data_IF_619669735207
#
_entry.id   IF_619669735207
#
_cell.length_a   1.000
_cell.length_b   1.000
_cell.length_c   1.000
_cell.angle_alpha   90.00
_cell.angle_beta   90.00
_cell.angle_gamma   90.00
#
_symmetry.space_group_name_H-M   'P 1'
#
loop_
_entity.id
_entity.type
_entity.pdbx_description
1 polymer ?
#
# COMPACT_ATOMS: atom_id res chain seq x y z
N UNK A 1 29.59 14.21 4.53
CA UNK A 1 27.98 14.65 4.70
C UNK A 1 27.31 13.60 4.19
N UNK A 2 26.81 13.23 4.93
CA UNK A 2 25.87 11.56 4.92
C UNK A 2 24.84 11.67 3.94
N UNK A 3 24.21 11.03 2.77
CA UNK A 3 23.31 11.13 1.86
C UNK A 3 21.94 10.67 3.04
N UNK A 4 20.96 11.61 2.77
CA UNK A 4 19.68 11.76 3.74
C UNK A 4 18.89 10.46 2.90
N UNK A 5 18.46 9.80 3.07
CA UNK A 5 17.64 8.98 2.93
C UNK A 5 15.64 9.74 2.23
N UNK A 6 16.15 9.71 1.34
CA UNK A 6 14.94 10.67 0.56
C UNK A 6 13.46 9.68 0.52
N UNK A 7 12.96 9.61 1.79
CA UNK A 7 11.50 9.43 1.27
C UNK A 7 11.08 10.61 1.16
N UNK A 8 9.79 10.74 -0.17
CA UNK A 8 9.47 11.94 -0.62
C UNK A 8 9.12 12.94 1.11
N UNK A 9 10.03 14.51 1.24
CA UNK A 9 9.30 15.18 2.31
C UNK A 9 8.71 15.74 1.30
N UNK A 10 7.01 16.12 2.04
CA UNK A 10 5.76 16.53 1.23
C UNK A 10 6.45 18.06 0.09
N UNK A 11 6.43 17.94 -0.40
CA UNK A 11 6.47 19.28 -1.50
C UNK A 11 5.33 20.86 -1.01
N UNK A 12 5.73 21.24 0.10
CA UNK A 12 5.72 22.53 0.46
C UNK A 12 6.45 23.83 -1.03
N UNK A 13 5.49 23.52 -1.59
CA UNK A 13 5.99 24.88 -3.12
C UNK A 13 4.63 25.61 -2.75
N UNK A 14 5.20 26.98 -2.32
CA UNK A 14 4.10 28.30 -2.58
C UNK A 14 5.06 28.67 -3.68
N UNK A 15 4.30 28.17 -4.96
CA UNK A 15 4.38 28.76 -6.50
C UNK A 15 3.06 29.26 -7.00
N UNK A 16 3.54 30.92 -7.12
CA UNK A 16 2.60 31.90 -7.48
C UNK A 16 1.93 31.11 -9.13
N UNK A 17 0.52 30.75 -8.92
CA UNK A 17 -0.04 30.67 -10.47
C UNK A 17 -0.13 31.90 -10.43
N UNK A 18 0.53 32.13 -11.95
CA UNK A 18 0.10 33.78 -13.20
C UNK A 18 -1.35 33.02 -13.70
N UNK A 19 -2.56 33.93 -14.04
CA UNK A 19 -3.55 33.97 -14.31
C UNK A 19 -3.46 33.59 -15.70
N UNK A 20 -3.82 32.12 -16.35
CA UNK A 20 -4.26 32.21 -17.52
C UNK A 20 -5.19 31.90 -18.68
N UNK A 21 -4.98 32.95 -19.22
CA UNK A 21 -6.82 33.45 -19.59
C UNK A 21 -7.68 32.66 -20.26
N UNK A 22 -8.50 32.86 -19.65
CA UNK A 22 -10.21 32.53 -20.44
C UNK A 22 -10.65 32.88 -21.72
N UNK A 23 -10.22 32.05 -22.53
CA UNK A 23 -11.34 32.31 -23.89
C UNK A 23 -12.42 31.13 -23.88
N UNK A 24 -13.50 31.59 -23.51
CA UNK A 24 -14.94 31.42 -24.25
C UNK A 24 -15.41 30.13 -24.94
N UNK A 25 -16.03 29.31 -24.57
CA UNK A 25 -16.34 28.09 -25.57
C UNK A 25 -18.36 28.01 -25.37
N UNK A 26 -18.94 28.35 -26.62
CA UNK A 26 -20.30 28.82 -26.73
C UNK A 26 -21.16 27.55 -26.32
N UNK A 27 -22.21 28.23 -25.43
CA UNK A 27 -23.24 27.15 -25.14
C UNK A 27 -24.09 26.78 -26.34
N UNK A 28 -24.30 25.50 -26.79
CA UNK A 28 -25.86 25.12 -27.34
C UNK A 28 -26.73 24.62 -26.48
N UNK A 29 -27.62 25.11 -26.57
CA UNK A 29 -29.07 24.78 -25.74
C UNK A 29 -29.75 23.88 -26.74
N UNK A 30 -30.34 22.64 -26.34
CA UNK A 30 -31.53 22.24 -26.78
C UNK A 30 -32.26 21.69 -25.89
N UNK A 31 -33.42 22.34 -26.07
CA UNK A 31 -34.56 22.68 -24.98
C UNK A 31 -35.41 21.08 -25.65
N UNK A 32 -35.90 20.13 -25.03
CA UNK A 32 -36.97 19.02 -25.32
C UNK A 32 -37.83 19.10 -24.33
N UNK A 33 -39.19 19.45 -24.52
CA UNK A 33 -40.62 19.81 -23.95
C UNK A 33 -40.85 18.52 -23.36
N UNK A 34 -41.75 18.87 -22.40
CA UNK A 34 -42.46 18.10 -21.14
C UNK A 34 -43.62 17.41 -22.31
N UNK A 35 -43.66 15.95 -21.08
CA UNK A 35 -44.90 14.95 -21.55
C UNK A 35 -45.16 14.70 -19.70
N UNK A 36 -46.19 15.11 -19.67
CA UNK A 36 -47.28 15.08 -18.08
C UNK A 36 -47.97 13.63 -18.88
N UNK A 37 -47.60 12.44 -17.86
CA UNK A 37 -48.61 11.52 -17.95
C UNK A 37 -49.01 10.74 -15.89
N UNK A 38 -49.95 11.42 -15.81
CA UNK A 38 -50.22 11.16 -14.19
C UNK A 38 -51.10 9.88 -14.79
N UNK A 39 -50.82 8.67 -13.51
CA UNK A 39 -51.30 7.29 -13.40
C UNK A 39 -51.50 7.57 -11.50
N UNK A 40 -52.66 7.48 -11.49
CA UNK A 40 -53.22 7.12 -9.81
C UNK A 40 -52.76 6.35 -8.77
N UNK A 41 -52.86 7.25 -7.82
CA UNK A 41 -52.25 5.89 -6.25
C UNK A 41 -53.52 5.27 -5.87
N UNK A 42 -52.80 4.19 -5.56
CA UNK A 42 -53.59 3.08 -4.79
C UNK A 42 -52.86 3.00 -3.35
N UNK A 43 -53.01 3.53 -2.27
CA UNK A 43 -51.95 3.38 -1.14
C UNK A 43 -53.32 1.67 -0.65
N UNK A 44 -52.43 1.04 -0.04
CA UNK A 44 -52.65 -0.13 0.85
C UNK A 44 -51.60 0.28 1.73
N UNK A 45 -52.28 0.35 3.48
CA UNK A 45 -51.28 0.04 4.17
C UNK A 45 -51.06 -1.68 5.08
N UNK A 46 -50.34 -1.92 5.51
CA UNK A 46 -49.89 -2.80 6.14
C UNK A 46 -48.32 -3.70 6.25
N UNK A 47 -48.00 -3.17 7.32
CA UNK A 47 -47.41 -4.06 8.44
C UNK A 47 -45.56 -3.69 8.30
N UNK A 48 -45.48 -3.67 9.39
CA UNK A 48 -44.24 -2.64 9.56
C UNK A 48 -43.37 -4.10 10.19
N UNK A 49 -42.27 -4.61 9.82
CA UNK A 49 -41.12 -5.04 9.91
C UNK A 49 -39.68 -4.16 9.68
N UNK A 50 -39.24 -3.80 10.99
CA UNK A 50 -37.74 -3.19 10.68
C UNK A 50 -36.89 -4.59 11.11
N UNK A 51 -36.75 -5.47 9.78
CA UNK A 51 -35.67 -6.10 10.01
C UNK A 51 -34.64 -5.45 9.87
N UNK A 52 -33.70 -4.88 11.54
CA UNK A 52 -32.47 -4.49 11.28
C UNK A 52 -31.89 -5.70 10.62
N UNK A 53 -31.02 -4.90 9.54
CA UNK A 53 -29.76 -5.53 8.18
C UNK A 53 -29.13 -6.11 9.50
N UNK A 54 -28.92 -7.33 9.76
CA UNK A 54 -28.03 -8.08 10.59
C UNK A 54 -26.38 -7.39 9.85
N UNK A 55 -25.59 -7.53 10.85
CA UNK A 55 -24.14 -6.32 10.27
C UNK A 55 -23.69 -7.64 9.77
N UNK A 56 -23.60 -8.17 8.23
CA UNK A 56 -23.25 -9.25 7.52
C UNK A 56 -21.49 -8.74 8.47
N UNK A 57 -21.21 -9.39 8.79
CA UNK A 57 -19.79 -10.56 9.23
C UNK A 57 -18.59 -9.76 8.04
N UNK A 58 -17.60 -8.77 8.36
CA UNK A 58 -17.13 -7.91 7.58
C UNK A 58 -15.68 -8.36 7.17
N UNK A 59 -15.85 -9.82 7.67
CA UNK A 59 -14.76 -10.54 7.27
C UNK A 59 -14.40 -12.11 5.73
N UNK A 60 -15.22 -11.14 5.27
CA UNK A 60 -15.48 -12.44 4.00
C UNK A 60 -14.45 -12.24 2.62
N UNK A 61 -13.51 -11.40 2.83
CA UNK A 61 -12.39 -11.26 1.85
C UNK A 61 -11.07 -12.26 2.32
N UNK A 62 -10.38 -13.00 1.51
CA UNK A 62 -8.82 -14.03 1.76
C UNK A 62 -8.01 -12.73 2.07
N UNK A 63 -7.62 -11.71 1.73
CA UNK A 63 -6.71 -10.93 2.38
C UNK A 63 -7.13 -9.55 2.98
N UNK A 64 -5.99 -9.18 4.17
CA UNK A 64 -5.48 -8.24 4.83
C UNK A 64 -6.01 -6.62 4.80
N UNK A 65 -6.85 -6.09 4.70
CA UNK A 65 -6.76 -4.58 4.50
C UNK A 65 -5.87 -3.75 5.40
N UNK A 66 -5.28 -3.25 4.49
CA UNK A 66 -4.22 -2.79 6.08
C UNK A 66 -4.53 -0.76 5.63
N UNK A 67 -3.65 0.06 6.51
CA UNK A 67 -3.42 1.61 5.87
C UNK A 67 -1.97 1.51 5.84
N UNK A 68 -1.30 2.38 5.24
CA UNK A 68 -0.08 2.77 5.25
C UNK A 68 -0.26 4.44 6.03
N UNK A 69 0.42 4.47 7.27
CA UNK A 69 0.06 5.86 8.02
C UNK A 69 0.70 6.82 7.35
N UNK A 70 1.96 6.87 6.89
CA UNK A 70 3.10 7.93 6.02
C UNK A 70 2.12 8.83 5.16
N UNK A 71 1.01 8.23 5.08
CA UNK A 71 0.18 9.50 3.41
C UNK A 71 -1.01 9.78 4.42
N UNK A 72 -1.63 9.42 5.62
CA UNK A 72 -2.60 9.93 6.13
C UNK A 72 -2.16 10.12 7.91
N UNK A 73 -3.02 11.21 8.53
CA UNK A 73 -3.07 11.61 9.70
C UNK A 73 -1.81 12.51 10.22
N UNK A 74 -0.71 12.97 9.18
CA UNK A 74 0.93 12.74 9.83
C UNK A 74 0.65 14.17 11.08
N UNK A 75 -0.15 14.56 11.07
CA UNK A 75 0.14 16.09 12.08
C UNK A 75 -0.65 15.69 13.30
N UNK A 76 -1.27 14.24 13.40
CA UNK A 76 -2.11 13.79 14.68
C UNK A 76 -0.55 12.99 15.33
N UNK A 77 -0.73 12.87 17.11
CA UNK A 77 0.15 12.26 17.73
C UNK A 77 -0.39 10.90 17.02
N UNK A 78 0.54 9.77 17.27
CA UNK A 78 0.63 8.18 16.87
C UNK A 78 -0.55 7.58 17.44
N UNK A 79 -0.78 7.92 18.48
CA UNK A 79 -2.05 6.86 19.18
C UNK A 79 -3.35 7.20 18.61
N UNK A 80 -3.42 8.68 18.45
CA UNK A 80 -4.58 9.35 17.58
C UNK A 80 -4.78 8.93 16.22
N UNK A 81 -3.88 8.40 15.74
CA UNK A 81 -3.80 8.24 13.89
C UNK A 81 -4.25 6.60 14.08
N UNK A 82 -4.15 6.27 15.12
CA UNK A 82 -4.66 4.95 15.08
C UNK A 82 -5.83 4.44 15.23
N UNK A 83 -6.39 5.07 16.45
CA UNK A 83 -7.82 5.90 16.64
C UNK A 83 -8.75 6.52 15.06
N UNK A 84 -7.70 6.95 14.58
CA UNK A 84 -8.47 7.20 13.20
C UNK A 84 -8.58 5.93 12.25
N UNK A 85 -7.43 5.60 12.34
CA UNK A 85 -7.65 4.12 11.36
C UNK A 85 -8.90 3.14 12.09
N UNK A 86 -8.65 2.79 12.88
CA UNK A 86 -9.88 2.22 13.76
C UNK A 86 -11.10 2.92 13.15
N UNK A 87 -11.49 4.00 13.30
CA UNK A 87 -12.57 4.53 12.60
C UNK A 87 -13.20 4.10 11.71
N UNK A 88 -11.81 4.31 10.63
CA UNK A 88 -12.05 4.04 9.50
C UNK A 88 -12.23 2.61 8.95
N UNK A 89 -12.39 1.74 10.19
CA UNK A 89 -12.79 0.32 10.15
C UNK A 89 -11.89 -0.36 9.43
N UNK A 90 -10.38 -0.12 9.55
CA UNK A 90 -8.87 -1.08 9.05
C UNK A 90 -8.84 -1.58 10.82
N UNK A 91 -7.83 -2.90 10.70
CA UNK A 91 -7.51 -3.39 11.74
C UNK A 91 -5.73 -3.46 11.56
N UNK A 92 -5.76 -3.26 10.49
CA UNK A 92 -4.13 -3.53 9.77
C UNK A 92 -3.73 -2.24 9.38
N UNK A 93 -1.57 -1.94 9.92
CA UNK A 93 -1.26 -0.53 9.80
C UNK A 93 0.21 -1.06 9.03
N UNK A 94 0.60 -0.38 8.46
CA UNK A 94 2.26 -0.40 7.47
C UNK A 94 2.73 1.04 8.85
N UNK A 95 3.64 0.86 8.67
CA UNK A 95 4.56 1.77 9.66
C UNK A 95 6.09 2.15 8.12
N UNK A 96 6.20 3.26 9.01
CA UNK A 96 7.43 3.83 7.72
C UNK A 96 8.13 4.83 9.29
N UNK A 97 8.99 3.53 9.88
CA UNK A 97 10.38 3.81 10.58
C UNK A 97 9.81 5.04 12.11
N UNK A 98 8.33 4.93 12.04
CA UNK A 98 7.51 5.83 13.03
C UNK A 98 8.38 5.54 14.33
N UNK A 99 8.65 4.28 14.57
CA UNK A 99 9.43 3.46 15.49
C UNK A 99 10.68 4.04 16.10
N UNK A 100 11.67 4.97 14.97
CA UNK A 100 13.21 4.49 14.99
C UNK A 100 13.47 5.76 16.42
N UNK A 101 12.89 6.52 16.87
CA UNK A 101 12.96 7.57 17.84
C UNK A 101 11.83 7.13 18.81
N UNK A 102 11.23 5.73 19.39
CA UNK A 102 10.60 5.66 20.10
C UNK A 102 11.23 5.01 21.46
N UNK A 103 11.26 5.71 22.60
CA UNK A 103 11.50 5.42 23.88
C UNK A 103 11.01 3.94 24.74
N UNK A 104 11.45 3.06 25.30
CA UNK A 104 10.56 1.96 25.91
C UNK A 104 9.10 2.15 26.03
N UNK A 105 8.94 3.70 26.73
CA UNK A 105 7.34 3.57 26.75
C UNK A 105 6.92 3.81 26.14
N UNK A 106 7.13 4.47 24.68
CA UNK A 106 6.19 5.35 23.65
C UNK A 106 6.09 3.10 22.85
N UNK A 107 6.69 2.83 22.88
CA UNK A 107 6.45 1.32 22.39
C UNK A 107 5.60 0.92 23.07
N UNK A 108 5.29 0.84 24.48
CA UNK A 108 4.58 0.48 25.09
C UNK A 108 3.31 1.32 24.92
N UNK A 109 3.31 2.04 25.01
CA UNK A 109 2.05 2.96 24.49
C UNK A 109 1.26 2.71 23.12
N UNK A 110 2.37 2.84 22.69
CA UNK A 110 1.95 1.95 20.94
C UNK A 110 1.04 0.56 20.95
N UNK A 111 2.07 -0.08 21.42
CA UNK A 111 1.15 -1.64 21.93
C UNK A 111 -0.37 -1.47 22.83
N UNK A 112 -0.44 -0.83 23.61
CA UNK A 112 -1.42 -0.48 24.43
C UNK A 112 -2.51 -0.05 23.98
N UNK A 113 -2.14 0.72 23.05
CA UNK A 113 -3.11 1.30 22.15
C UNK A 113 -3.49 0.62 20.71
N UNK A 114 -2.92 -0.39 20.36
CA UNK A 114 -2.76 -1.06 19.24
C UNK A 114 -3.70 -1.83 19.75
N UNK A 115 -3.09 -2.60 20.87
CA UNK A 115 -4.26 -3.90 21.65
C UNK A 115 -5.53 -3.18 21.78
N UNK A 116 -6.03 -2.60 22.39
CA UNK A 116 -7.23 -1.27 22.87
C UNK A 116 -8.01 -1.82 21.74
N UNK A 117 -7.52 -1.23 20.61
CA UNK A 117 -8.21 -0.42 19.15
C UNK A 117 -8.30 -2.25 18.11
N UNK A 118 -7.82 -3.09 18.47
CA UNK A 118 -8.10 -4.48 17.69
C UNK A 118 -6.97 -4.17 16.63
N UNK A 119 -5.67 -3.51 16.16
CA UNK A 119 -5.24 -3.20 15.54
C UNK A 119 -3.95 -3.91 15.45
N UNK A 120 -3.11 -4.29 14.41
CA UNK A 120 -2.38 -5.14 14.28
C UNK A 120 -1.08 -4.49 13.42
N UNK A 121 0.26 -4.37 13.34
CA UNK A 121 0.95 -4.18 12.27
C UNK A 121 1.41 -5.06 11.72
N UNK A 122 1.46 -4.72 10.34
CA UNK A 122 1.80 -6.00 9.67
C UNK A 122 2.93 -5.81 8.52
N UNK A 123 3.51 -4.68 8.50
CA UNK A 123 4.44 -4.63 7.59
C UNK A 123 5.07 -2.80 8.35
N UNK A 124 6.88 -3.08 8.03
CA UNK A 124 7.18 -1.70 8.25
C UNK A 124 8.03 -1.23 7.02
N UNK A 125 8.66 -0.44 7.02
CA UNK A 125 9.96 0.30 6.29
C UNK A 125 10.77 0.92 7.47
N UNK A 126 11.82 1.36 6.28
CA UNK A 126 12.83 2.37 6.91
C UNK A 126 14.01 2.31 6.64
N UNK A 127 14.40 0.96 6.42
CA UNK A 127 16.58 0.60 6.18
C UNK A 127 17.06 1.75 5.21
N UNK A 128 17.66 1.80 5.27
CA UNK A 128 18.83 3.20 4.98
C UNK A 128 19.64 2.61 3.93
N UNK A 129 19.75 1.70 3.38
CA UNK A 129 20.27 0.91 2.54
C UNK A 129 19.84 -0.07 1.55
N UNK A 130 20.13 -0.04 0.16
CA UNK A 130 18.97 -1.07 -0.40
C UNK A 130 20.14 -2.46 -1.21
N UNK A 131 19.10 -3.01 -2.03
CA UNK A 131 20.02 -3.92 -2.31
C UNK A 131 21.16 -4.36 -3.23
N UNK A 132 20.82 -3.00 -4.19
CA UNK A 132 22.29 -2.84 -5.83
C UNK A 132 23.01 -2.97 -5.62
N UNK A 133 23.38 -2.02 -4.61
CA UNK A 133 25.26 -1.50 -4.53
C UNK A 133 25.40 -2.79 -3.52
N UNK A 134 26.31 -3.34 -4.07
CA UNK A 134 27.29 -4.44 -2.93
C UNK A 134 27.81 -3.81 -2.02
N UNK A 135 28.33 -2.68 -1.93
CA UNK A 135 29.02 -1.92 -1.07
C UNK A 135 28.54 -1.34 -0.30
N UNK A 136 27.51 -1.51 -0.15
CA UNK A 136 26.22 -1.17 1.29
C UNK A 136 25.80 -2.51 2.15
N UNK A 137 26.34 -3.64 1.27
CA UNK A 137 25.62 -4.67 1.66
C UNK A 137 25.82 -5.14 3.25
N UNK A 138 27.07 -4.81 3.71
CA UNK A 138 27.22 -5.30 5.25
C UNK A 138 26.59 -3.92 6.00
N UNK A 139 26.16 -2.95 5.57
CA UNK A 139 25.47 -1.62 6.25
C UNK A 139 23.74 -1.81 5.68
N UNK A 140 23.50 -2.66 5.30
CA UNK A 140 21.84 -3.46 4.51
C UNK A 140 21.77 -4.39 5.64
N UNK A 141 22.22 -5.44 6.00
CA UNK A 141 22.56 -6.32 7.13
C UNK A 141 22.17 -5.42 8.44
N UNK A 142 23.45 -4.57 8.76
CA UNK A 142 23.11 -3.88 10.14
C UNK A 142 22.06 -3.06 10.16
N UNK A 143 21.44 -2.63 9.14
CA UNK A 143 20.39 -1.86 9.27
C UNK A 143 19.01 -3.02 9.50
N UNK A 144 19.01 -4.28 8.84
CA UNK A 144 18.19 -5.24 9.12
C UNK A 144 18.01 -5.93 10.77
N UNK A 145 18.86 -6.01 10.95
CA UNK A 145 18.81 -6.69 12.04
C UNK A 145 18.95 -5.47 13.65
N UNK A 146 19.01 -4.32 13.25
CA UNK A 146 18.42 -2.95 13.99
C UNK A 146 16.88 -3.16 13.91
N UNK A 147 16.64 -2.94 12.66
CA UNK A 147 14.51 -3.19 12.10
C UNK A 147 14.02 -4.44 12.82
N UNK A 148 14.79 -5.73 12.72
CA UNK A 148 14.21 -6.93 13.62
C UNK A 148 14.18 -6.75 15.00
N UNK A 149 15.43 -5.97 15.45
CA UNK A 149 14.95 -5.95 17.23
C UNK A 149 13.69 -5.08 17.46
N UNK A 150 13.33 -4.26 16.39
CA UNK A 150 11.96 -3.01 16.95
C UNK A 150 10.73 -3.65 16.36
N UNK A 151 10.53 -4.41 15.52
CA UNK A 151 9.97 -5.52 14.80
C UNK A 151 9.20 -6.15 15.77
N UNK A 152 10.06 -6.65 16.71
CA UNK A 152 9.81 -7.60 17.61
C UNK A 152 8.99 -7.05 18.64
N UNK A 153 9.22 -6.07 19.10
CA UNK A 153 8.75 -4.96 20.28
C UNK A 153 7.43 -4.72 19.41
N UNK A 154 6.77 -4.56 18.55
CA UNK A 154 5.61 -4.08 17.73
C UNK A 154 5.13 -5.49 17.13
N UNK A 155 5.14 -6.67 17.42
CA UNK A 155 4.64 -7.71 16.84
C UNK A 155 4.54 -7.53 15.34
N UNK A 156 5.08 -6.81 14.47
CA UNK A 156 5.63 -6.47 12.95
C UNK A 156 6.11 -7.48 12.13
N UNK A 157 5.68 -8.54 11.22
CA UNK A 157 6.13 -9.71 10.82
C UNK A 157 7.35 -9.18 9.65
N UNK A 158 6.49 -8.13 8.94
CA UNK A 158 7.30 -8.46 7.79
C UNK A 158 7.68 -6.37 7.54
N UNK A 159 9.00 -6.32 6.41
CA UNK A 159 10.18 -5.35 6.10
C UNK A 159 9.70 -5.22 4.82
N UNK A 160 9.61 -4.06 4.26
CA UNK A 160 10.01 -3.25 2.98
C UNK A 160 11.49 -3.08 2.78
N UNK A 161 12.37 -3.59 1.64
CA UNK A 161 13.57 -3.47 1.12
C UNK A 161 13.03 -2.63 0.09
N UNK A 162 14.25 -2.04 -0.46
CA UNK A 162 14.29 -0.98 -1.26
C UNK A 162 15.47 -1.63 -2.56
N UNK A 163 15.48 -1.66 -3.71
CA UNK A 163 16.55 -1.77 -4.67
C UNK A 163 17.82 -0.75 -4.28
N UNK A 164 17.47 0.54 -3.85
CA UNK A 164 18.24 1.73 -4.50
C UNK A 164 18.52 2.30 -4.99
N UNK A 165 19.69 3.41 -5.56
CA UNK A 165 19.59 4.13 -7.11
C UNK A 165 20.56 3.15 -7.71
N UNK A 166 20.55 3.13 -9.30
CA UNK A 166 21.48 3.35 -10.14
C UNK A 166 23.17 3.23 -9.47
N UNK A 167 23.65 2.52 -9.34
CA UNK A 167 25.15 2.76 -9.24
C UNK A 167 26.35 2.95 -10.12
N UNK A 168 26.86 4.40 -9.99
CA UNK A 168 27.55 4.77 -11.25
C UNK A 168 28.67 3.45 -11.63
N UNK A 169 28.49 3.26 -13.33
CA UNK A 169 29.98 2.61 -13.29
C UNK A 169 29.54 0.70 -13.36
N UNK A 170 28.56 0.84 -12.68
CA UNK A 170 28.07 -0.70 -12.28
C UNK A 170 27.12 -1.30 -14.31
N UNK A 171 27.48 -2.43 -14.27
CA UNK A 171 26.36 -2.82 -15.80
C UNK A 171 25.06 -3.40 -14.47
N UNK A 172 24.00 -3.18 -15.55
CA UNK A 172 22.82 -3.34 -15.22
C UNK A 172 22.19 -5.25 -14.56
N UNK A 173 23.16 -6.20 -15.14
CA UNK A 173 23.31 -7.43 -14.83
C UNK A 173 23.88 -7.59 -14.08
N UNK A 174 25.16 -6.59 -13.41
CA UNK A 174 25.87 -6.92 -12.07
C UNK A 174 24.90 -6.04 -10.87
N UNK A 175 24.13 -5.15 -11.27
CA UNK A 175 23.59 -4.66 -9.79
C UNK A 175 22.43 -5.76 -10.00
N UNK A 176 22.00 -6.06 -11.03
CA UNK A 176 20.72 -7.06 -10.26
C UNK A 176 21.19 -8.60 -9.72
N UNK A 177 22.48 -8.98 -10.52
CA UNK A 177 23.19 -9.83 -9.24
C UNK A 177 23.38 -9.47 -7.92
N UNK A 178 24.02 -8.17 -7.92
CA UNK A 178 23.72 -7.54 -6.47
C UNK A 178 22.64 -7.57 -5.46
N UNK A 179 21.47 -7.60 -5.86
CA UNK A 179 20.19 -7.24 -5.71
C UNK A 179 19.43 -9.04 -5.23
N UNK A 180 20.10 -9.99 -6.27
CA UNK A 180 19.77 -11.25 -5.32
C UNK A 180 20.34 -11.83 -4.22
N UNK A 181 21.92 -11.28 -4.40
CA UNK A 181 22.85 -11.61 -3.11
C UNK A 181 22.80 -11.24 -1.93
N UNK A 182 22.09 -9.42 -2.16
CA UNK A 182 21.81 -9.16 -0.53
C UNK A 182 20.43 -9.61 -0.80
N UNK A 183 19.74 -9.82 -1.45
CA UNK A 183 18.35 -10.52 -0.72
C UNK A 183 18.91 -11.77 -0.08
N UNK A 184 19.49 -13.10 -0.78
CA UNK A 184 19.74 -14.25 -0.06
C UNK A 184 20.81 -14.00 1.02
N UNK A 185 21.59 -12.58 1.29
CA UNK A 185 22.40 -12.24 2.47
C UNK A 185 21.15 -12.19 3.37
N UNK A 186 20.37 -11.24 3.05
CA UNK A 186 19.35 -11.00 4.04
C UNK A 186 18.19 -11.82 4.69
N UNK A 187 17.88 -12.75 3.60
CA UNK A 187 17.24 -14.07 3.84
C UNK A 187 17.82 -14.81 4.83
N UNK A 188 19.25 -14.90 4.73
CA UNK A 188 19.69 -15.94 5.83
C UNK A 188 19.61 -15.55 7.42
N UNK A 189 19.69 -14.39 7.23
CA UNK A 189 18.92 -13.30 8.78
C UNK A 189 17.70 -13.78 9.67
N UNK A 190 16.85 -14.08 8.61
CA UNK A 190 15.62 -13.99 8.35
C UNK A 190 14.83 -15.56 8.88
N UNK A 191 16.23 -16.53 8.07
CA UNK A 191 15.18 -17.79 8.00
C UNK A 191 14.76 -18.68 9.39
N UNK A 192 13.34 -19.15 9.13
CA UNK A 192 12.71 -20.06 10.00
C UNK A 192 12.31 -18.60 11.12
N UNK A 193 12.57 -17.70 11.00
CA UNK A 193 12.14 -16.85 11.96
C UNK A 193 10.92 -16.15 12.03
N UNK A 194 10.24 -15.89 13.04
CA UNK A 194 8.44 -15.83 13.33
C UNK A 194 8.90 -14.45 14.74
N UNK A 195 7.74 -13.71 13.85
CA UNK A 195 7.29 -12.46 14.98
C UNK A 195 5.85 -12.68 15.10
N UNK A 196 5.02 -12.69 16.27
CA UNK A 196 3.63 -12.94 16.86
C UNK A 196 3.46 -14.26 16.22
N UNK A 197 4.06 -15.02 15.93
CA UNK A 197 3.65 -16.55 15.52
C UNK A 197 3.63 -16.34 13.63
N UNK A 198 3.82 -15.18 13.13
CA UNK A 198 3.72 -15.32 11.84
C UNK A 198 5.35 -15.17 11.08
N UNK A 199 5.73 -15.93 10.23
CA UNK A 199 6.87 -15.81 9.53
C UNK A 199 7.66 -14.61 9.19
N UNK A 200 8.71 -14.16 9.44
CA UNK A 200 9.07 -12.72 9.29
C UNK A 200 9.09 -12.58 7.23
N UNK A 201 9.41 -11.69 7.12
CA UNK A 201 9.19 -11.77 5.21
C UNK A 201 9.82 -10.51 5.07
N UNK A 202 10.99 -10.42 3.90
CA UNK A 202 11.15 -9.04 3.26
C UNK A 202 10.57 -9.02 2.19
N UNK A 203 10.27 -7.81 1.72
CA UNK A 203 9.35 -7.50 0.75
C UNK A 203 9.92 -6.31 -0.14
N UNK A 204 10.47 -6.68 -1.27
CA UNK A 204 11.22 -6.45 -2.47
C UNK A 204 10.15 -5.17 -3.22
N UNK A 205 10.58 -3.95 -3.42
CA UNK A 205 9.76 -3.02 -4.04
C UNK A 205 10.09 -2.32 -5.23
N UNK A 206 9.56 -2.23 -6.15
CA UNK A 206 9.63 -1.10 -6.77
C UNK A 206 9.62 0.31 -6.86
N UNK A 207 10.45 1.37 -7.25
CA UNK A 207 9.94 2.62 -7.49
C UNK A 207 10.25 3.03 -9.14
N UNK A 208 8.68 3.68 -9.53
CA UNK A 208 8.37 4.17 -10.55
C UNK A 208 9.70 5.22 -10.98
N UNK A 209 9.75 5.34 -12.53
CA UNK A 209 11.15 6.56 -12.70
C UNK A 209 10.65 7.51 -12.83
N UNK A 210 9.37 8.46 -12.24
CA UNK A 210 9.25 9.50 -12.08
C UNK A 210 8.70 10.00 -11.04
N UNK A 211 8.65 9.04 -10.00
CA UNK A 211 9.15 9.42 -8.07
C UNK A 211 10.20 9.55 -8.22
N UNK A 212 11.38 8.09 -9.08
CA UNK A 212 12.28 8.48 -8.97
C UNK A 212 13.35 8.46 -9.74
N UNK A 213 14.23 9.00 -10.79
CA UNK A 213 14.60 8.93 -11.82
C UNK A 213 15.70 8.36 -11.85
N UNK A 214 16.49 8.20 -10.71
CA UNK A 214 17.71 7.34 -10.25
C UNK A 214 17.69 5.83 -9.60
N UNK A 215 15.72 5.96 -9.44
CA UNK A 215 16.22 4.38 -9.00
C UNK A 215 16.41 3.18 -9.98
N UNK A 216 17.04 1.62 -9.16
CA UNK A 216 17.53 1.20 -10.02
C UNK A 216 16.50 -0.27 -10.60
N UNK A 217 15.51 -0.31 -9.51
CA UNK A 217 14.55 -1.65 -9.88
C UNK A 217 13.46 -0.68 -10.22
N UNK A 218 13.02 -0.51 -11.03
CA UNK A 218 11.53 0.18 -12.05
C UNK A 218 10.64 -0.52 -12.54
N UNK A 219 11.16 -1.68 -12.48
CA UNK A 219 10.25 -3.00 -13.37
C UNK A 219 9.50 -4.31 -12.49
N UNK A 220 8.43 -4.32 -12.51
CA UNK A 220 8.23 -5.59 -11.60
C UNK A 220 8.03 -6.74 -12.18
N UNK A 221 7.76 -6.99 -13.74
CA UNK A 221 8.91 -8.00 -14.26
C UNK A 221 9.89 -8.75 -13.89
N UNK A 222 11.24 -7.34 -14.00
CA UNK A 222 12.44 -7.53 -13.22
C UNK A 222 12.71 -7.78 -12.11
N UNK A 223 11.74 -7.57 -11.22
CA UNK A 223 11.49 -7.64 -9.98
C UNK A 223 11.05 -9.46 -9.45
N UNK A 224 10.17 -9.23 -10.22
CA UNK A 224 9.58 -10.87 -10.07
C UNK A 224 10.77 -11.96 -10.18
N UNK A 225 11.77 -11.59 -11.09
CA UNK A 225 13.20 -12.52 -12.15
C UNK A 225 13.48 -12.77 -10.46
N UNK A 226 14.02 -11.67 -9.88
CA UNK A 226 15.13 -11.13 -8.85
C UNK A 226 14.66 -12.04 -7.98
N UNK A 227 13.38 -12.38 -7.38
CA UNK A 227 12.37 -12.56 -6.21
C UNK A 227 12.83 -14.24 -6.63
N UNK A 228 12.08 -14.58 -7.45
CA UNK A 228 12.53 -16.01 -8.24
C UNK A 228 13.81 -16.50 -8.35
N UNK A 229 15.00 -15.42 -8.38
CA UNK A 229 15.87 -16.48 -8.44
C UNK A 229 16.75 -16.27 -6.68
N UNK A 230 16.17 -15.04 -6.51
CA UNK A 230 16.24 -15.56 -4.83
C UNK A 230 15.85 -16.69 -3.62
N UNK A 231 14.75 -17.58 -4.43
CA UNK A 231 14.73 -18.69 -4.41
C UNK A 231 13.87 -19.22 -2.84
N UNK A 232 13.47 -17.98 -2.01
CA UNK A 232 13.45 -18.15 -0.59
C UNK A 232 12.14 -17.93 -0.05
N UNK A 233 11.20 -18.97 0.61
CA UNK A 233 10.02 -18.35 0.64
C UNK A 233 9.51 -17.30 1.52
N UNK A 234 10.66 -16.91 2.83
CA UNK A 234 10.26 -15.38 3.17
C UNK A 234 10.79 -14.42 2.41
N UNK A 235 11.06 -14.71 1.52
CA UNK A 235 12.03 -13.40 0.51
C UNK A 235 10.21 -13.08 -0.65
N UNK A 236 9.62 -11.89 -1.07
CA UNK A 236 8.32 -11.62 -1.67
C UNK A 236 8.50 -10.34 -1.95
N UNK A 237 7.66 -10.04 -3.25
CA UNK A 237 7.26 -8.99 -3.85
C UNK A 237 6.34 -8.25 -3.58
N UNK A 238 6.67 -6.86 -3.09
CA UNK A 238 5.66 -5.86 -2.98
C UNK A 238 5.72 -5.22 -4.22
N UNK A 239 4.11 -5.20 -4.58
CA UNK A 239 3.34 -4.89 -5.80
C UNK A 239 2.58 -3.75 -5.82
N UNK A 240 3.41 -2.61 -5.91
CA UNK A 240 2.69 -1.47 -5.56
C UNK A 240 2.13 -0.87 -7.13
N UNK A 241 0.73 -1.11 -7.05
CA UNK A 241 -0.21 -0.41 -8.57
C UNK A 241 0.03 0.59 -8.98
N UNK A 242 0.22 1.57 -7.93
CA UNK A 242 0.87 3.03 -8.23
C UNK A 242 1.96 3.18 -9.19
N UNK A 243 2.98 2.62 -8.75
CA UNK A 243 4.45 3.19 -9.38
C UNK A 243 4.60 1.52 -10.82
N UNK A 244 3.82 0.76 -10.64
CA UNK A 244 3.22 -0.03 -11.53
C UNK A 244 2.73 0.09 -12.99
N UNK A 245 1.62 0.86 -12.68
CA UNK A 245 0.84 1.84 -13.73
C UNK A 245 1.32 3.01 -14.81
N UNK A 246 2.58 3.35 -13.63
CA UNK A 246 3.41 4.46 -14.37
C UNK A 246 4.56 3.60 -15.38
N UNK A 247 5.35 2.52 -14.76
CA UNK A 247 6.66 1.86 -15.41
C UNK A 247 5.74 1.58 -16.37
N UNK A 248 4.85 0.38 -16.36
CA UNK A 248 4.74 -0.72 -17.13
C UNK A 248 3.54 -1.20 -17.53
N UNK A 249 2.59 -0.80 -16.25
CA UNK A 249 1.10 -1.09 -17.37
C UNK A 249 0.75 -2.75 -16.76
N UNK A 250 -0.10 -2.86 -17.34
CA UNK A 250 -0.81 -4.58 -17.55
C UNK A 250 -0.66 -5.45 -15.76
N UNK A 251 -1.35 -4.55 -15.05
CA UNK A 251 -1.30 -4.58 -13.52
C UNK A 251 -1.84 -6.11 -13.48
N UNK A 252 -3.07 -6.34 -13.64
CA UNK A 252 -3.83 -7.48 -13.58
C UNK A 252 -2.95 -8.52 -14.41
N UNK A 253 -2.81 -8.57 -15.75
CA UNK A 253 -1.88 -9.97 -16.08
C UNK A 253 -0.45 -10.35 -15.22
N UNK A 254 -0.03 -9.22 -14.90
CA UNK A 254 1.15 -9.55 -14.26
C UNK A 254 1.26 -9.89 -12.68
N UNK A 255 0.36 -9.53 -11.76
CA UNK A 255 -0.46 -10.33 -10.94
C UNK A 255 -0.76 -11.68 -10.94
N UNK A 256 -1.81 -11.95 -11.57
CA UNK A 256 -2.02 -13.45 -11.78
C UNK A 256 -0.96 -14.57 -12.10
N UNK A 257 0.06 -14.29 -13.36
CA UNK A 257 0.69 -14.85 -13.28
C UNK A 257 2.12 -15.10 -12.15
N UNK A 258 2.27 -14.47 -11.03
CA UNK A 258 3.11 -14.34 -10.60
C UNK A 258 2.50 -13.88 -8.38
N UNK A 259 1.17 -14.13 -8.49
CA UNK A 259 0.27 -14.23 -7.17
C UNK A 259 1.53 -14.63 -6.09
N UNK A 260 1.69 -16.28 -6.31
CA UNK A 260 2.72 -16.58 -5.14
C UNK A 260 3.89 -16.19 -4.29
N UNK A 261 4.00 -15.07 -5.41
CA UNK A 261 5.34 -14.06 -5.06
C UNK A 261 5.32 -12.41 -4.60
N UNK A 262 3.67 -12.68 -4.27
CA UNK A 262 3.38 -11.25 -3.88
C UNK A 262 3.50 -11.33 -2.30
N UNK A 263 3.50 -10.56 -1.33
CA UNK A 263 3.24 -10.80 0.01
C UNK A 263 2.44 -9.08 0.05
N UNK A 264 2.63 -8.40 -0.15
CA UNK A 264 1.66 -7.16 -0.54
C UNK A 264 1.53 -6.12 -1.27
N UNK A 265 0.46 -5.69 -1.38
CA UNK A 265 -0.45 -5.21 -2.45
C UNK A 265 -0.81 -3.66 -2.13
N UNK A 266 0.49 -2.39 -2.73
CA UNK A 266 -0.14 -1.25 -2.38
C UNK A 266 -1.21 -0.57 -3.49
N UNK A 267 -2.02 0.42 -3.08
CA UNK A 267 -3.47 0.88 -3.41
C UNK A 267 -2.98 2.43 -2.92
N UNK A 268 -3.25 2.92 -4.90
CA UNK A 268 -3.01 4.45 -5.08
C UNK A 268 -3.38 4.92 -6.39
N UNK A 269 -4.05 5.54 -6.68
CA UNK A 269 -4.81 5.77 -8.20
C UNK A 269 -3.51 7.05 -9.05
N UNK A 270 -3.83 6.37 -9.93
CA UNK A 270 -2.34 7.52 -11.24
C UNK A 270 -3.84 8.13 -11.96
N UNK A 271 -3.38 9.74 -11.95
CA UNK A 271 -2.23 9.96 -11.47
C UNK A 271 -2.48 10.55 -10.19
N UNK A 272 -1.60 11.17 -9.48
CA UNK A 272 -1.68 12.22 -8.42
C UNK A 272 -1.53 10.97 -6.95
N UNK A 273 -1.59 9.98 -6.83
CA UNK A 273 -1.01 9.25 -5.87
C UNK A 273 -2.83 8.76 -5.14
N UNK A 274 -3.49 9.41 -5.49
CA UNK A 274 -5.07 9.59 -4.60
C UNK A 274 -5.32 8.07 -4.33
N UNK A 275 -6.54 8.13 -3.65
CA UNK A 275 -7.74 7.04 -3.51
C UNK A 275 -8.44 6.21 -4.64
N UNK A 276 -8.86 4.93 -4.59
CA UNK A 276 -9.22 4.17 -5.79
C UNK A 276 -10.63 5.00 -6.38
N UNK A 277 -10.22 5.06 -7.44
CA UNK A 277 -11.71 5.16 -8.39
C UNK A 277 -11.56 7.02 -8.60
N UNK A 278 -10.67 7.62 -8.63
CA UNK A 278 -9.78 9.14 -8.74
C UNK A 278 -9.13 9.02 -10.11
N UNK A 279 -8.43 7.71 -10.49
CA UNK A 279 -7.89 7.97 -12.36
C UNK A 279 -7.97 6.95 -12.70
N UNK A 280 -6.54 6.56 -13.37
CA UNK A 280 -7.31 5.70 -14.26
C UNK A 280 -7.06 3.94 -14.26
N UNK A 281 -6.30 3.56 -12.70
CA UNK A 281 -6.44 2.49 -12.48
C UNK A 281 -7.88 1.74 -11.81
N UNK A 282 -8.32 0.48 -12.44
CA UNK A 282 -9.44 0.02 -12.09
C UNK A 282 -9.05 -0.84 -11.01
N UNK A 283 -9.27 -0.32 -10.10
CA UNK A 283 -9.58 -1.16 -9.00
C UNK A 283 -10.77 -1.91 -8.62
N UNK A 284 -11.82 -1.81 -9.54
CA UNK A 284 -12.92 -3.05 -8.83
C UNK A 284 -12.37 -4.28 -9.79
N UNK A 285 -11.76 -4.11 -10.54
CA UNK A 285 -11.17 -5.61 -11.54
C UNK A 285 -10.07 -6.00 -10.53
N UNK A 286 -9.47 -4.77 -9.88
CA UNK A 286 -8.33 -5.59 -9.57
C UNK A 286 -8.33 -6.11 -7.71
N UNK A 287 -9.48 -6.04 -7.25
CA UNK A 287 -9.86 -6.28 -6.17
C UNK A 287 -10.83 -7.60 -6.19
N UNK A 288 -11.52 -7.46 -7.58
CA UNK A 288 -11.70 -8.99 -8.06
C UNK A 288 -11.02 -10.12 -8.59
N UNK A 289 -9.81 -9.36 -9.16
CA UNK A 289 -9.00 -10.45 -9.37
C UNK A 289 -7.88 -10.61 -7.98
N UNK A 290 -7.81 -10.17 -7.08
CA UNK A 290 -7.61 -10.78 -5.28
C UNK A 290 -8.05 -11.73 -4.89
N UNK A 291 -9.42 -11.47 -5.42
CA UNK A 291 -10.57 -12.22 -4.49
C UNK A 291 -10.57 -13.88 -5.43
N UNK A 292 -10.54 -13.43 -6.52
CA UNK A 292 -10.68 -14.80 -7.65
C UNK A 292 -9.06 -15.51 -7.54
N UNK A 293 -8.02 -15.38 -7.37
CA UNK A 293 -6.95 -15.82 -6.69
C UNK A 293 -6.15 -16.15 -5.67
N UNK A 294 -7.60 -16.07 -4.74
CA UNK A 294 -7.73 -15.86 -3.40
C UNK A 294 -6.63 -15.80 -2.58
N UNK A 295 -6.32 -14.41 -3.00
CA UNK A 295 -5.14 -13.77 -2.45
C UNK A 295 -5.04 -13.41 -0.58
N UNK A 296 -3.86 -13.82 -0.17
CA UNK A 296 -4.35 -14.53 1.39
C UNK A 296 -2.93 -13.20 2.34
N UNK A 297 -2.27 -12.20 1.39
CA UNK A 297 -1.82 -11.23 1.51
C UNK A 297 -2.29 -9.81 2.27
N UNK A 298 -1.44 -8.48 1.96
CA UNK A 298 -2.06 -7.82 2.89
C UNK A 298 -1.76 -6.35 1.59
N UNK A 299 -3.37 -5.66 1.17
CA UNK A 299 -3.89 -4.77 0.99
C UNK A 299 -3.73 -3.83 1.53
N UNK A 300 -2.55 -2.71 0.98
CA UNK A 300 -2.49 -1.53 2.28
C UNK A 300 -2.79 -0.58 1.53
N UNK A 301 -4.19 0.57 1.75
CA UNK A 301 -3.73 1.97 0.94
C UNK A 301 -2.60 2.94 1.64
N UNK A 302 -2.01 2.91 0.30
CA UNK A 302 -1.08 3.93 0.29
C UNK A 302 -1.23 5.55 -0.28
N UNK A 303 -2.34 5.97 -0.72
CA UNK A 303 -2.87 6.89 -1.20
C UNK A 303 -2.89 8.31 -0.14
N UNK A 304 -2.98 9.33 -1.06
CA UNK A 304 -3.01 11.09 -0.50
C UNK A 304 -4.11 11.08 -0.81
N UNK A 305 -5.45 11.17 0.71
CA UNK A 305 -6.58 11.44 0.20
C UNK A 305 -6.77 13.06 -0.48
N UNK A 306 -8.38 13.12 -0.75
CA UNK A 306 -8.30 14.30 -1.62
C UNK A 306 -8.95 15.15 -0.97
N UNK A 307 -10.21 14.17 0.12
CA UNK A 307 -10.61 14.95 1.36
C UNK A 307 -10.36 14.69 2.70
N UNK A 308 -11.63 14.21 3.17
CA UNK A 308 -11.52 13.69 4.67
C UNK A 308 -10.84 12.32 4.49
N UNK A 309 -9.64 12.04 5.38
CA UNK A 309 -8.99 10.79 5.11
C UNK A 309 -9.88 9.36 6.11
N UNK A 310 -10.52 9.68 6.55
CA UNK A 310 -11.07 8.39 7.32
C UNK A 310 -12.33 8.42 6.37
N UNK A 311 -13.08 9.41 5.99
CA UNK A 311 -14.19 9.02 4.79
C UNK A 311 -13.45 8.35 3.41
N UNK A 312 -12.35 8.66 2.85
CA UNK A 312 -11.62 8.17 1.71
C UNK A 312 -11.28 6.91 1.97
N UNK A 313 -10.56 6.78 3.50
CA UNK A 313 -10.24 5.09 3.39
C UNK A 313 -11.21 4.10 4.04
N UNK A 314 -12.95 4.99 4.07
CA UNK A 314 -13.72 3.60 4.46
C UNK A 314 -14.45 3.49 2.80
N UNK A 315 -14.70 4.71 2.08
CA UNK A 315 -14.66 4.21 0.46
C UNK A 315 -14.08 3.50 -0.35
N UNK A 316 -12.75 3.23 -0.03
CA UNK A 316 -11.46 2.47 -0.59
C UNK A 316 -11.56 0.91 -0.05
N UNK A 317 -11.90 1.10 1.30
CA UNK A 317 -12.53 -0.48 1.86
C UNK A 317 -13.67 -1.01 1.48
N UNK A 318 -14.97 -0.42 1.37
CA UNK A 318 -16.09 -0.63 1.11
C UNK A 318 -16.15 -1.20 -0.43
N UNK A 319 -15.31 -0.46 -1.41
CA UNK A 319 -15.04 -0.96 -2.95
C UNK A 319 -14.42 -2.17 -3.14
N UNK A 320 -12.77 -2.70 -2.37
CA UNK A 320 -12.38 -3.41 -1.63
C UNK A 320 -13.12 -4.53 -1.52
N UNK A 321 -14.18 -4.66 -0.78
CA UNK A 321 -15.20 -5.53 -0.04
C UNK A 321 -16.20 -6.18 -1.04
N UNK A 322 -16.42 -4.99 -1.14
CA UNK A 322 -17.87 -5.43 -2.43
C UNK A 322 -17.09 -5.92 -4.06
N UNK A 323 -16.15 -5.30 -4.25
CA UNK A 323 -15.28 -6.62 -5.57
C UNK A 323 -14.97 -7.61 -5.55
N UNK A 324 -14.25 -7.64 -4.12
CA UNK A 324 -14.12 -9.20 -3.71
C UNK A 324 -15.23 -10.21 -3.72
N UNK A 325 -16.28 -9.86 -3.20
CA UNK A 325 -17.44 -10.44 -2.93
C UNK A 325 -18.09 -11.00 -4.34
N UNK A 326 -17.95 -10.22 -5.44
CA UNK A 326 -18.16 -10.54 -6.46
C UNK A 326 -17.56 -11.57 -7.51
N UNK A 327 -16.76 -12.10 -6.99
CA UNK A 327 -15.72 -13.18 -7.57
C UNK A 327 -16.17 -14.44 -6.67
N UNK A 328 -16.66 -14.04 -6.00
CA UNK A 328 -17.13 -16.10 -5.07
C UNK A 328 -18.79 -16.58 -5.38
N UNK A 329 -19.21 -15.27 -6.29
CA UNK A 329 -20.37 -16.03 -7.22
C UNK A 329 -20.65 -16.96 -8.05
#
# INVERSE_FOLDING_TARGET
>A
RPHENQWPQGVGGTGEVSPMNRRTFSQTLVAATMGSAAFGHRFLPGLGGSEMAGEANVQDVPFKLSVMLWTVFRDLPFEQRLEKVAEAGYKYVELVGEYEKWSADDFNRANAKRKELGISFDTTAGLKHGVCNPADRDALLADLRGALDAMEKIDCPSIILLSGNVVPGMTREGQNQSCIDGLKAAARLIDGKKIAGNPVQLLLETIDPEENPKYYLTSATEAFEVVKAVNHPQVKFLYDFFHEQIAEGNLIEKLEKNIQHVGVVHIADVPGRHEPGTGEINYQSIFRKLGDLRYNGVAAMEFLPTADPVMKLRAAREMALQSSREATR
#
